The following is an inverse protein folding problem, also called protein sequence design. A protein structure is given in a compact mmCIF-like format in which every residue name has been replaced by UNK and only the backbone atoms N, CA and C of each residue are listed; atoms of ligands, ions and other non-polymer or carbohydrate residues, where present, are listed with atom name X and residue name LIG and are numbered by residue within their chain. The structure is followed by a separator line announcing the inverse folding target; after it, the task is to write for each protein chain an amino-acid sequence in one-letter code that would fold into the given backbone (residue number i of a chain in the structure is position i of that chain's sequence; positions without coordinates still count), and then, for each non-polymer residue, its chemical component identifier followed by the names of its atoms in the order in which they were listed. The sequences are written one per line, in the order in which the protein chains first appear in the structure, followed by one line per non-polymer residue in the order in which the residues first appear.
data_IF_123057774696
#
_entry.id   IF_123057774696
#
_cell.length_a   1.000
_cell.length_b   1.000
_cell.length_c   1.000
_cell.angle_alpha   90.00
_cell.angle_beta   90.00
_cell.angle_gamma   90.00
#
_symmetry.space_group_name_H-M   'P 1'
#
loop_
_entity.id
_entity.type
_entity.pdbx_description
1 polymer ?
#
# COMPACT_ATOMS: atom_id res chain seq x y z
N UNK A 1 -8.68 -4.64 -6.61
CA UNK A 1 -9.31 -4.55 -5.20
C UNK A 1 -9.46 -2.86 -5.59
N UNK A 2 -10.20 -2.33 -4.67
CA UNK A 2 -10.35 -0.83 -3.79
C UNK A 2 -9.73 -0.67 -2.81
N UNK A 3 -9.55 0.66 -2.13
CA UNK A 3 -8.71 0.71 -0.92
C UNK A 3 -9.32 2.03 -0.77
N UNK A 4 -10.06 2.40 0.40
CA UNK A 4 -9.64 3.94 1.35
C UNK A 4 -8.72 3.77 2.58
N UNK A 5 -7.80 4.73 2.16
CA UNK A 5 -7.17 5.25 3.28
C UNK A 5 -7.83 5.86 4.67
N UNK A 6 -9.00 6.31 4.30
CA UNK A 6 -9.25 6.78 5.95
C UNK A 6 -9.89 6.10 6.84
N UNK A 7 -10.17 4.70 5.17
CA UNK A 7 -11.01 3.49 6.50
C UNK A 7 -10.05 2.20 6.76
N UNK A 8 -10.39 1.62 7.62
CA UNK A 8 -10.07 0.33 8.79
C UNK A 8 -9.79 -1.12 7.50
N UNK A 9 -11.06 -1.14 6.87
CA UNK A 9 -11.35 -2.10 6.42
C UNK A 9 -10.24 -2.70 5.44
N UNK A 10 -9.02 -2.29 5.13
CA UNK A 10 -7.45 -2.76 4.44
C UNK A 10 -6.59 -2.56 4.97
N UNK A 11 -6.54 -2.30 6.46
CA UNK A 11 -4.96 -2.16 6.92
C UNK A 11 -3.99 -3.62 7.21
N UNK A 12 -3.40 -3.34 7.47
CA UNK A 12 -2.26 -4.38 7.41
C UNK A 12 -2.47 -5.64 7.85
N UNK A 13 -3.22 -5.33 9.06
CA UNK A 13 -3.59 -6.97 9.85
C UNK A 13 -5.06 -7.25 9.14
N UNK A 14 -5.58 -6.73 8.43
CA UNK A 14 -6.92 -7.17 7.99
C UNK A 14 -7.03 -8.27 7.23
N UNK A 15 -7.99 -9.44 7.64
CA UNK A 15 -8.07 -10.65 7.31
C UNK A 15 -8.66 -10.66 6.08
N UNK A 16 -8.79 -9.78 5.37
CA UNK A 16 -9.44 -9.43 3.63
C UNK A 16 -8.28 -9.93 3.09
N UNK A 17 -7.16 -9.47 3.15
CA UNK A 17 -5.46 -9.89 3.16
C UNK A 17 -5.20 -11.18 2.41
N UNK A 18 -5.67 -11.88 3.77
CA UNK A 18 -5.12 -13.69 4.06
C UNK A 18 -6.59 -14.61 3.61
N UNK A 19 -8.13 -14.31 3.26
CA UNK A 19 -9.14 -14.53 3.20
C UNK A 19 -9.44 -14.96 1.93
N UNK A 20 -10.69 -15.95 1.63
CA UNK A 20 -10.93 -16.06 -0.07
C UNK A 20 -12.37 -15.02 0.01
N UNK A 21 -12.69 -14.17 0.97
CA UNK A 21 -13.82 -13.87 1.20
C UNK A 21 -13.98 -12.52 0.19
N UNK A 22 -15.12 -12.70 -0.46
CA UNK A 22 -15.20 -11.00 -1.15
C UNK A 22 -16.30 -9.93 -0.14
N UNK A 23 -15.82 -8.73 -0.78
CA UNK A 23 -15.99 -7.42 -0.29
C UNK A 23 -16.33 -6.16 -1.15
N UNK A 24 -17.84 -6.38 -0.55
CA UNK A 24 -18.52 -5.16 -1.87
C UNK A 24 -18.53 -5.41 -2.95
N UNK A 25 -18.80 -6.72 -3.57
CA UNK A 25 -18.76 -7.09 -5.19
C UNK A 25 -19.20 -6.11 -6.46
N UNK A 26 -20.40 -5.57 -5.83
CA UNK A 26 -21.26 -4.60 -6.71
C UNK A 26 -20.65 -3.50 -6.88
N UNK A 27 -19.33 -2.50 -5.89
CA UNK A 27 -18.56 -1.77 -6.54
C UNK A 27 -17.27 -1.96 -7.27
N UNK A 28 -17.49 -3.34 -7.53
CA UNK A 28 -16.71 -3.77 -8.87
C UNK A 28 -16.63 -3.75 -10.28
N UNK A 29 -18.04 -2.97 -10.35
CA UNK A 29 -19.07 -2.86 -11.88
C UNK A 29 -18.61 -1.36 -12.16
N UNK A 30 -17.86 -0.13 -11.75
CA UNK A 30 -18.07 0.79 -11.25
C UNK A 30 -15.82 0.36 -11.69
N UNK A 31 -15.85 2.16 -12.54
CA UNK A 31 -14.11 2.20 -12.54
C UNK A 31 -13.50 2.52 -11.90
N UNK A 32 -12.29 3.58 -11.42
CA UNK A 32 -11.77 4.13 -10.68
C UNK A 32 -12.64 4.93 -10.02
N UNK A 33 -13.80 4.93 -9.59
CA UNK A 33 -14.39 5.46 -8.42
C UNK A 33 -13.83 5.24 -6.76
N UNK A 34 -14.56 6.06 -5.90
CA UNK A 34 -14.07 5.80 -4.60
C UNK A 34 -14.49 4.82 -3.75
N UNK A 35 -14.84 3.65 -4.43
CA UNK A 35 -16.13 2.78 -3.59
C UNK A 35 -14.97 1.79 -3.23
N UNK A 36 -14.68 1.23 -1.54
CA UNK A 36 -13.87 -0.04 -1.45
C UNK A 36 -15.03 -1.16 -1.98
N UNK A 37 -13.69 -2.43 -2.94
CA UNK A 37 -14.16 -3.62 -2.98
C UNK A 37 -12.90 -4.79 -3.15
N UNK A 38 -13.01 -5.60 -2.78
CA UNK A 38 -12.08 -7.19 -2.61
C UNK A 38 -13.48 -7.91 -3.84
N UNK A 39 -12.43 -8.43 -5.44
CA UNK A 39 -13.30 -9.12 -5.67
C UNK A 39 -12.43 -10.93 -6.10
N UNK A 40 -13.58 -11.53 -6.59
CA UNK A 40 -12.92 -12.89 -6.44
C UNK A 40 -11.09 -13.04 -7.17
N UNK A 41 -11.12 -12.27 -7.88
CA UNK A 41 -10.21 -12.02 -9.01
C UNK A 41 -8.87 -11.97 -8.38
N UNK A 42 -9.49 -10.97 -6.80
CA UNK A 42 -8.18 -10.91 -5.70
C UNK A 42 -7.29 -12.38 -5.33
N UNK A 43 -7.58 -14.14 -5.60
CA UNK A 43 -7.34 -14.94 -5.66
C UNK A 43 -7.61 -15.83 -6.49
N UNK A 44 -8.24 -15.10 -7.82
CA UNK A 44 -8.68 -16.37 -9.28
C UNK A 44 -7.90 -15.57 -10.02
N UNK A 45 -7.05 -14.82 -9.95
CA UNK A 45 -6.55 -14.10 -11.36
C UNK A 45 -4.93 -13.80 -11.51
N UNK A 46 -4.45 -15.14 -12.35
CA UNK A 46 -2.90 -14.88 -12.62
C UNK A 46 -2.85 -13.96 -12.90
N UNK A 47 -1.49 -12.84 -12.85
CA UNK A 47 -0.89 -11.92 -13.52
C UNK A 47 0.23 -12.30 -13.84
N UNK A 48 1.06 -11.01 -14.95
CA UNK A 48 2.22 -10.39 -14.92
C UNK A 48 2.97 -8.79 -14.34
N UNK A 49 2.06 -8.27 -13.88
CA UNK A 49 2.22 -7.41 -13.59
C UNK A 49 0.87 -6.66 -12.68
N UNK A 50 1.03 -6.09 -11.58
CA UNK A 50 0.30 -4.97 -10.98
C UNK A 50 0.08 -3.50 -11.46
N UNK A 51 -0.87 -3.30 -11.57
CA UNK A 51 -1.30 -1.76 -12.16
C UNK A 51 -1.83 -0.93 -10.60
N UNK A 52 -0.80 -0.03 -10.27
CA UNK A 52 -0.72 0.48 -8.48
C UNK A 52 -1.52 1.97 -9.38
N UNK A 53 -3.07 2.33 -8.32
CA UNK A 53 -3.55 3.62 -8.45
C UNK A 53 -3.59 4.24 -7.01
N UNK A 54 -2.98 5.63 -7.01
CA UNK A 54 -4.04 6.54 -6.03
C UNK A 54 -4.39 7.70 -6.48
N UNK A 55 -5.75 7.92 -5.97
CA UNK A 55 -6.44 9.17 -6.12
C UNK A 55 -6.21 9.58 -4.89
N UNK A 56 -5.98 11.11 -4.13
CA UNK A 56 -6.13 11.96 -3.46
C UNK A 56 -7.42 12.96 -3.28
N UNK A 57 -8.14 13.21 -1.76
CA UNK A 57 -8.79 14.05 -2.58
C UNK A 57 -9.11 15.54 -3.57
N UNK A 58 -9.66 15.46 -3.43
CA UNK A 58 -9.56 16.86 -4.89
C UNK A 58 -8.81 16.10 -6.21
N UNK A 59 -8.44 15.17 -6.56
CA UNK A 59 -7.74 14.50 -7.57
C UNK A 59 -9.19 14.03 -8.59
N UNK A 60 -9.40 14.29 -9.89
CA UNK A 60 -10.03 13.95 -10.58
C UNK A 60 -9.61 12.41 -10.85
N UNK A 61 -8.59 11.98 -11.54
CA UNK A 61 -7.74 10.79 -11.96
C UNK A 61 -6.85 10.45 -10.88
N UNK A 62 -7.00 9.32 -10.99
CA UNK A 62 -5.52 8.63 -9.98
C UNK A 62 -4.42 8.44 -11.05
N UNK A 63 -3.17 9.22 -10.17
CA UNK A 63 -1.89 8.38 -10.47
C UNK A 63 -1.05 6.99 -10.44
N UNK A 64 -0.80 6.51 -11.57
CA UNK A 64 -0.63 5.07 -11.83
C UNK A 64 0.92 4.69 -11.70
N UNK A 65 1.43 4.03 -11.08
CA UNK A 65 2.85 2.89 -11.44
C UNK A 65 2.36 1.67 -11.80
N UNK A 66 3.66 0.87 -12.68
CA UNK A 66 3.44 -0.45 -12.73
C UNK A 66 4.47 -1.40 -12.11
N UNK A 67 4.29 -2.37 -11.48
CA UNK A 67 4.53 -3.30 -11.02
C UNK A 67 5.21 -4.59 -11.41
N UNK A 68 6.11 -4.98 -12.14
CA UNK A 68 6.20 -5.97 -12.80
C UNK A 68 6.59 -6.87 -11.85
N UNK A 69 5.80 -8.22 -11.97
CA UNK A 69 5.79 -9.28 -10.52
C UNK A 69 4.73 -10.26 -11.02
N UNK A 70 5.08 -11.58 -11.30
CA UNK A 70 4.57 -12.56 -12.09
C UNK A 70 3.99 -13.54 -10.84
N UNK A 71 2.43 -13.92 -10.70
CA UNK A 71 2.54 -14.66 -9.63
C UNK A 71 1.24 -15.29 -9.96
N UNK A 72 0.15 -16.25 -9.47
CA UNK A 72 -0.88 -16.78 -10.17
C UNK A 72 -2.19 -16.15 -9.51
N UNK A 73 -1.97 -15.51 -8.14
CA UNK A 73 -3.05 -14.40 -7.71
C UNK A 73 -2.38 -13.64 -6.97
N UNK A 74 -2.83 -12.17 -6.57
CA UNK A 74 -2.91 -11.21 -5.45
C UNK A 74 -2.38 -12.20 -4.26
N UNK A 75 -4.01 -13.11 -3.77
CA UNK A 75 -3.48 -14.00 -2.62
C UNK A 75 -2.20 -14.55 -2.44
N UNK A 76 -1.87 -15.27 -3.84
CA UNK A 76 -0.78 -16.02 -3.63
C UNK A 76 0.80 -15.67 -3.25
N UNK A 77 0.42 -13.91 -3.25
CA UNK A 77 1.68 -12.83 -3.06
C UNK A 77 1.87 -12.56 -1.51
N UNK A 78 0.52 -12.50 -1.10
CA UNK A 78 -0.23 -11.75 0.62
C UNK A 78 -0.11 -12.42 0.55
N UNK A 79 -1.02 -13.42 1.21
CA UNK A 79 -1.48 -14.04 2.23
C UNK A 79 -0.95 -15.18 3.12
N UNK A 80 1.16 -15.58 2.61
CA UNK A 80 1.37 -16.33 3.80
C UNK A 80 2.06 -15.52 4.58
N UNK A 81 2.00 -13.81 4.66
CA UNK A 81 2.45 -13.03 5.39
C UNK A 81 4.18 -12.89 4.86
N UNK A 82 4.58 -13.73 4.18
CA UNK A 82 6.08 -13.60 4.04
C UNK A 82 6.66 -12.28 2.84
N UNK A 83 7.27 -11.41 3.61
CA UNK A 83 7.97 -10.59 2.74
C UNK A 83 8.65 -10.69 1.08
N UNK A 84 8.32 -9.97 -0.04
CA UNK A 84 8.98 -10.51 -1.08
C UNK A 84 9.15 -9.22 -1.51
N UNK A 85 10.60 -8.72 -2.09
CA UNK A 85 11.16 -7.65 -2.56
C UNK A 85 10.75 -7.44 -3.90
N UNK A 86 10.52 -6.22 -3.93
CA UNK A 86 10.29 -5.36 -5.46
C UNK A 86 11.23 -4.86 -5.92
N UNK A 87 11.63 -3.96 -6.85
CA UNK A 87 12.90 -3.30 -7.36
C UNK A 87 12.55 -2.04 -8.35
N UNK A 88 11.15 -1.22 -7.87
CA UNK A 88 10.67 -0.28 -8.47
C UNK A 88 11.30 1.01 -8.48
N UNK A 89 11.85 1.26 -7.02
CA UNK A 89 12.57 2.57 -7.00
C UNK A 89 11.93 3.47 -6.02
N UNK A 90 12.36 4.10 -5.10
CA UNK A 90 11.87 5.24 -4.53
C UNK A 90 11.10 6.18 -5.12
N UNK A 91 11.58 6.38 -5.84
CA UNK A 91 11.22 7.70 -7.10
C UNK A 91 9.72 7.65 -7.43
N UNK A 92 9.75 5.98 -7.91
CA UNK A 92 8.27 5.48 -8.62
C UNK A 92 6.97 5.26 -7.77
N UNK A 93 7.35 4.85 -6.23
CA UNK A 93 6.63 5.04 -5.09
C UNK A 93 6.21 6.46 -4.50
N UNK A 94 7.11 7.46 -4.73
CA UNK A 94 6.71 8.94 -4.29
C UNK A 94 5.90 9.24 -5.54
N UNK A 95 5.82 8.90 -6.56
CA UNK A 95 4.84 9.48 -8.20
C UNK A 95 3.41 9.50 -7.65
N UNK A 96 2.88 8.50 -7.14
CA UNK A 96 1.78 7.97 -6.56
C UNK A 96 0.78 9.28 -6.07
N UNK A 97 1.95 10.01 -5.28
CA UNK A 97 1.27 11.00 -4.40
C UNK A 97 1.63 12.20 -4.45
N UNK A 98 1.43 13.27 -5.08
CA UNK A 98 2.33 14.61 -5.47
C UNK A 98 2.53 15.29 -3.97
N UNK A 99 3.93 15.64 -3.38
CA UNK A 99 4.10 15.88 -2.27
C UNK A 99 4.55 14.98 -1.13
N UNK A 100 4.21 13.86 -1.39
CA UNK A 100 4.91 12.59 -0.49
C UNK A 100 6.27 12.78 0.18
N UNK A 101 5.99 12.54 1.09
CA UNK A 101 7.35 12.58 2.06
C UNK A 101 7.74 11.45 2.46
N UNK A 102 9.10 10.71 2.52
CA UNK A 102 9.46 9.81 2.73
C UNK A 102 10.85 10.12 3.89
N UNK A 103 11.03 8.92 4.85
CA UNK A 103 12.52 9.19 5.89
C UNK A 103 13.22 8.84 4.83
N UNK A 104 14.72 8.93 4.34
CA UNK A 104 15.47 9.12 3.51
C UNK A 104 16.44 7.47 3.17
N UNK A 105 16.44 6.91 4.01
CA UNK A 105 17.06 5.36 4.22
C UNK A 105 16.12 4.17 4.21
N UNK A 106 16.98 3.05 4.99
CA UNK A 106 16.41 2.17 4.34
C UNK A 106 15.50 1.39 2.99
N UNK A 107 14.76 2.15 2.55
CA UNK A 107 13.64 1.99 1.28
C UNK A 107 13.27 0.67 0.95
N UNK A 108 12.42 0.13 2.28
CA UNK A 108 11.96 -1.21 2.17
C UNK A 108 11.09 -1.30 1.49
N UNK A 109 11.26 -2.20 -0.13
CA UNK A 109 9.87 -1.77 -1.07
C UNK A 109 9.62 -3.43 -1.44
N UNK A 110 8.19 -3.48 -1.31
CA UNK A 110 7.49 -4.67 -2.04
C UNK A 110 6.55 -5.18 -1.15
N UNK A 111 6.20 -6.56 -1.25
CA UNK A 111 4.96 -7.47 -0.67
C UNK A 111 5.23 -7.40 0.85
N UNK A 112 4.33 -7.18 1.63
CA UNK A 112 4.23 -7.75 3.49
C UNK A 112 5.91 -6.75 3.85
N UNK A 113 5.60 -5.57 3.45
CA UNK A 113 7.04 -5.26 4.05
C UNK A 113 6.85 -4.60 5.67
N UNK A 114 7.48 -5.25 6.66
CA UNK A 114 7.59 -5.19 7.72
C UNK A 114 8.88 -4.79 8.59
N UNK A 115 8.90 -3.97 9.21
CA UNK A 115 9.88 -3.03 10.02
C UNK A 115 10.55 -4.68 10.89
N UNK A 116 12.13 -4.13 11.47
CA UNK A 116 12.36 -4.91 12.08
C UNK A 116 12.15 -5.35 13.84
N UNK A 117 11.44 -3.89 14.27
CA UNK A 117 10.94 -3.93 15.08
C UNK A 117 9.48 -3.79 15.22
N UNK A 118 8.70 -4.39 16.16
CA UNK A 118 6.99 -4.60 16.19
C UNK A 118 6.87 -2.82 16.58
N UNK A 119 5.63 -2.77 15.83
CA UNK A 119 4.59 -1.23 16.07
C UNK A 119 5.29 -0.25 15.18
N UNK A 120 6.51 -0.67 14.32
CA UNK A 120 6.59 0.23 13.27
C UNK A 120 5.71 0.25 12.33
N UNK A 121 5.95 1.26 10.76
CA UNK A 121 5.30 0.97 9.97
C UNK A 121 5.35 -0.03 8.78
N UNK A 122 4.03 -0.77 8.41
CA UNK A 122 4.58 -1.35 7.67
C UNK A 122 3.17 -1.30 6.81
N UNK A 123 3.31 -2.20 5.67
CA UNK A 123 2.89 -1.83 4.81
C UNK A 123 2.45 -3.61 3.59
N UNK A 124 1.25 -3.89 3.25
CA UNK A 124 1.22 -4.66 2.62
C UNK A 124 2.10 -4.70 0.91
N UNK A 125 1.34 -3.65 0.19
CA UNK A 125 1.91 -3.15 -0.82
C UNK A 125 2.74 -2.18 -1.06
N UNK A 126 3.91 -1.68 -1.09
CA UNK A 126 4.48 -0.23 -0.90
C UNK A 126 5.94 -0.37 -0.61
N UNK A 127 6.08 1.33 -0.22
CA UNK A 127 7.34 1.05 0.43
C UNK A 127 7.44 1.74 1.75
N UNK A 128 8.51 1.59 2.90
CA UNK A 128 8.66 1.81 4.34
C UNK A 128 10.04 2.40 4.52
N UNK A 129 10.17 3.44 4.66
CA UNK A 129 11.57 4.14 4.98
C UNK A 129 11.84 4.91 6.20
N UNK A 130 13.09 4.96 6.50
CA UNK A 130 13.58 5.31 8.15
C UNK A 130 14.73 6.11 8.10
N UNK A 131 15.29 6.97 8.88
CA UNK A 131 16.40 8.14 8.68
C UNK A 131 17.42 7.28 8.97
N UNK A 132 17.36 6.35 9.66
CA UNK A 132 18.61 4.80 9.79
C UNK A 132 18.83 4.09 8.47
N UNK A 133 19.77 3.24 8.07
CA UNK A 133 19.65 2.77 6.91
C UNK A 133 19.49 1.12 7.30
N UNK A 134 19.02 0.75 8.77
CA UNK A 134 18.05 -0.44 9.39
C UNK A 134 17.04 -0.13 9.32
N UNK A 135 16.30 -0.88 8.70
CA UNK A 135 14.64 -0.86 8.38
C UNK A 135 13.87 -1.82 9.96
N UNK A 136 15.23 -1.60 10.55
CA UNK A 136 14.01 -1.81 12.27
C UNK A 136 13.16 -0.95 12.97
N UNK A 137 13.11 0.66 12.57
CA UNK A 137 12.20 1.33 13.41
C UNK A 137 11.68 2.35 11.95
N UNK A 138 11.01 1.80 11.22
CA UNK A 138 10.59 3.23 10.15
C UNK A 138 9.63 3.50 10.56
N UNK A 139 9.72 4.84 10.51
CA UNK A 139 8.60 5.87 11.32
C UNK A 139 7.60 6.71 9.45
N UNK A 140 8.18 6.20 8.28
CA UNK A 140 7.75 6.54 7.32
C UNK A 140 6.88 5.27 6.00
N UNK A 141 5.95 5.73 5.20
CA UNK A 141 5.73 4.62 4.51
C UNK A 141 4.18 5.53 3.27
N UNK A 142 4.61 4.73 1.87
CA UNK A 142 4.07 4.87 0.75
C UNK A 142 3.10 3.48 0.27
N UNK A 143 1.49 3.49 0.62
CA UNK A 143 1.70 2.12 -0.16
C UNK A 143 -0.04 1.81 0.41
N UNK A 144 -0.52 0.53 0.24
CA UNK A 144 -2.22 -0.46 0.19
C UNK A 144 -1.40 -1.13 1.46
N UNK A 145 -2.82 -1.30 2.30
CA UNK A 145 -2.49 -2.14 3.93
C UNK A 145 -1.57 -1.94 4.75
N UNK A 146 -1.72 -0.63 5.30
CA UNK A 146 -1.11 0.07 5.96
C UNK A 146 -1.24 -0.02 7.43
N UNK A 147 -0.09 0.20 8.21
CA UNK A 147 -0.19 0.04 10.13
C UNK A 147 0.95 0.25 10.82
N UNK A 148 0.53 0.86 11.32
CA UNK A 148 1.73 1.25 13.05
C UNK A 148 1.73 2.51 13.03
N UNK A 149 2.43 2.76 14.27
CA UNK A 149 1.95 3.82 15.45
C UNK A 149 2.53 5.33 15.14
N UNK A 150 3.26 5.42 14.73
CA UNK A 150 3.69 6.47 13.70
C UNK A 150 2.33 7.53 13.16
N UNK A 151 2.32 6.74 11.97
CA UNK A 151 1.16 7.05 10.72
C UNK A 151 -0.44 7.00 11.41
N UNK A 152 -0.88 7.39 12.57
CA UNK A 152 -1.88 7.35 12.92
C UNK A 152 -2.54 6.46 13.43
N UNK A 153 -1.61 5.38 14.25
CA UNK A 153 -1.96 4.56 15.32
C UNK A 153 -2.91 3.47 14.57
N UNK A 154 -2.83 3.24 13.25
CA UNK A 154 -3.64 1.76 12.21
C UNK A 154 -4.78 2.89 12.19
N UNK A 155 -4.83 4.05 11.50
CA UNK A 155 -5.88 5.13 10.93
C UNK A 155 -5.46 5.26 9.40
N UNK A 156 -4.11 4.58 8.80
CA UNK A 156 -4.07 4.92 7.35
C UNK A 156 -3.84 3.51 6.71
N UNK A 157 -4.86 3.05 5.75
CA UNK A 157 -4.54 1.87 5.08
C UNK A 157 -3.83 2.19 3.98
N UNK A 158 -4.31 3.33 3.33
CA UNK A 158 -3.62 3.48 1.96
C UNK A 158 -3.68 4.97 1.97
N UNK A 159 -2.39 5.36 1.37
CA UNK A 159 -1.58 6.23 1.15
C UNK A 159 -0.02 6.89 1.30
N UNK A 160 0.13 7.95 2.07
CA UNK A 160 1.60 8.53 2.75
C UNK A 160 1.66 8.70 3.89
N UNK A 161 2.44 8.48 4.58
CA UNK A 161 2.34 9.39 6.08
C UNK A 161 3.84 9.25 6.17
N UNK A 162 4.35 10.10 6.61
CA UNK A 162 6.42 10.64 7.16
C UNK A 162 6.19 11.34 8.59
N UNK A 163 7.09 10.52 9.41
CA UNK A 163 6.93 10.95 10.92
C UNK A 163 8.38 11.43 10.90
N UNK A 164 8.77 12.42 11.79
CA UNK A 164 10.25 12.15 12.43
C UNK A 164 11.05 12.82 11.06
N UNK A 165 10.89 13.59 10.45
CA UNK A 165 11.47 14.46 9.69
C UNK A 165 11.65 13.47 7.97
N UNK A 166 10.42 13.34 7.35
CA UNK A 166 10.59 12.80 6.28
C UNK A 166 11.15 14.02 5.13
N UNK A 167 11.52 13.44 4.07
CA UNK A 167 12.02 14.17 2.66
C UNK A 167 11.23 15.80 2.35
N UNK A 168 10.31 15.39 2.67
CA UNK A 168 8.79 16.46 2.55
C UNK A 168 8.15 16.82 4.00
N UNK A 169 8.89 16.87 4.32
CA UNK A 169 8.07 17.19 6.34
C UNK A 169 7.38 16.24 6.68
N UNK A 170 6.59 15.99 7.84
CA UNK A 170 5.70 15.36 8.22
C UNK A 170 4.56 15.44 7.74
N UNK A 171 4.08 14.06 7.42
CA UNK A 171 3.12 14.19 6.47
C UNK A 171 2.12 13.00 6.97
N UNK A 172 0.77 13.55 6.38
CA UNK A 172 -0.55 12.00 6.21
C UNK A 172 -1.45 12.56 4.83
N UNK A 173 -1.10 11.51 3.84
CA UNK A 173 -2.08 11.90 3.09
C UNK A 173 -2.98 10.52 2.93
N UNK A 174 -4.58 10.33 3.15
CA UNK A 174 -4.54 9.31 2.84
C UNK A 174 -5.57 9.45 1.32
N UNK A 175 -5.66 8.42 0.67
CA UNK A 175 -5.81 8.06 -0.41
C UNK A 175 -6.86 6.48 -0.53
N UNK A 176 -7.93 6.88 -1.90
CA UNK A 176 -8.09 6.07 -2.36
C UNK A 176 -7.10 5.12 -3.21
N UNK A 177 -7.18 3.88 -2.78
CA UNK A 177 -6.40 2.78 -3.35
C UNK A 177 -6.97 2.26 -4.77
N UNK A 178 -6.29 2.17 -5.79
CA UNK A 178 -6.77 0.61 -6.90
C UNK A 178 -5.71 -0.07 -6.89
N UNK A 179 -5.76 -1.41 -7.35
CA UNK A 179 -5.35 -2.41 -7.64
C UNK A 179 -5.70 -3.43 -8.38
N UNK A 180 -4.55 -3.35 -9.58
CA UNK A 180 -5.16 -4.10 -10.92
C UNK A 180 -4.03 -4.74 -11.18
N UNK A 181 -5.05 -6.28 -11.64
CA UNK A 181 -3.74 -7.29 -12.07
C UNK A 181 -3.78 -7.40 -13.63
N UNK A 182 -3.01 -7.53 -14.31
CA UNK A 182 -2.66 -7.72 -16.08
C UNK A 182 -1.55 -8.59 -15.79
#
# INVERSE_FOLDING_TARGET
MKTNGKKKTFLYKSAFWANKIPYRVTNGQSGADDKETKLPTYWTLPFKSLCLGMKTAGQKNPRWIRLNYKASSLYSVIADGKYRKVTIGRNVWKSLIAGSSLQKNCNKEGFNVVPGEVNHERVRIGISSNNENACYNNDSRIGFGGDGIKCGRGRLSTGNCARVGGDNGDNTTPAHGYILAM
#
